data_IF_197376887016
#
_entry.id   IF_197376887016
#
_cell.length_a   1.000
_cell.length_b   1.000
_cell.length_c   1.000
_cell.angle_alpha   90.00
_cell.angle_beta   90.00
_cell.angle_gamma   90.00
#
_symmetry.space_group_name_H-M   'P 1'
#
loop_
_entity.id
_entity.type
_entity.pdbx_description
1 polymer ?
#
# COMPACT_ATOMS: atom_id res chain seq x y z
N UNK A 1 11.47 -60.10 -11.56
CA UNK A 1 12.32 -59.34 -10.28
C UNK A 1 11.74 -59.30 -9.28
N UNK A 2 12.01 -59.88 -8.28
CA UNK A 2 11.48 -60.34 -7.15
C UNK A 2 11.71 -58.37 -6.50
N UNK A 3 10.47 -57.65 -5.86
CA UNK A 3 10.78 -56.82 -4.83
C UNK A 3 11.56 -56.76 -4.01
N UNK A 4 12.40 -55.35 -3.97
CA UNK A 4 13.17 -54.83 -3.06
C UNK A 4 12.75 -54.82 -2.27
N UNK A 5 13.15 -55.59 -0.71
CA UNK A 5 12.05 -55.37 0.72
C UNK A 5 12.43 -53.61 1.07
N UNK A 6 11.61 -53.62 1.26
CA UNK A 6 11.91 -51.88 1.67
C UNK A 6 12.26 -51.85 3.02
N UNK A 7 13.09 -50.40 3.27
CA UNK A 7 14.41 -50.47 4.65
C UNK A 7 13.02 -49.74 5.47
N UNK A 8 12.94 -50.35 6.24
CA UNK A 8 12.32 -49.75 7.99
C UNK A 8 13.23 -48.93 9.20
N UNK A 9 14.51 -49.04 8.81
CA UNK A 9 15.30 -47.89 9.60
C UNK A 9 16.59 -48.09 9.03
N UNK A 10 17.49 -47.17 9.66
CA UNK A 10 18.98 -47.08 9.24
C UNK A 10 19.80 -47.87 9.65
N UNK A 11 19.39 -48.27 10.27
CA UNK A 11 20.08 -50.00 11.13
C UNK A 11 19.86 -50.79 9.97
N UNK A 12 18.63 -51.09 9.53
CA UNK A 12 18.48 -52.15 8.33
C UNK A 12 19.43 -52.20 7.10
N UNK A 13 20.08 -50.97 7.08
CA UNK A 13 20.52 -50.32 5.60
C UNK A 13 22.43 -50.64 6.02
N UNK A 14 22.18 -50.10 6.91
CA UNK A 14 23.79 -50.45 7.58
C UNK A 14 24.20 -51.98 7.43
N UNK A 15 23.29 -52.50 8.05
CA UNK A 15 23.24 -54.23 7.81
C UNK A 15 23.31 -54.99 6.49
N UNK A 16 22.69 -54.20 5.44
CA UNK A 16 22.71 -55.20 3.88
C UNK A 16 24.05 -54.32 3.26
N UNK A 17 24.31 -53.45 3.68
CA UNK A 17 25.37 -53.15 3.26
C UNK A 17 26.79 -53.40 3.84
N UNK A 18 26.55 -53.73 4.55
CA UNK A 18 27.49 -55.10 5.35
C UNK A 18 28.07 -56.34 4.71
N UNK A 19 26.84 -56.90 4.91
CA UNK A 19 26.58 -58.52 4.20
C UNK A 19 26.58 -58.35 2.77
N UNK A 20 26.43 -57.24 2.42
CA UNK A 20 26.47 -56.89 0.88
C UNK A 20 28.19 -57.61 0.09
N UNK A 21 27.82 -58.31 -0.95
CA UNK A 21 29.77 -58.38 -1.66
C UNK A 21 29.99 -56.83 -2.10
N UNK A 22 31.37 -57.41 -2.54
CA UNK A 22 32.41 -55.91 -2.46
C UNK A 22 31.46 -54.91 -3.55
N UNK A 23 31.12 -55.65 -4.73
CA UNK A 23 30.65 -54.96 -5.85
C UNK A 23 29.33 -54.67 -5.73
N UNK A 24 27.93 -55.37 -4.70
CA UNK A 24 27.37 -54.22 -4.53
C UNK A 24 27.55 -53.65 -3.71
N UNK A 25 28.50 -53.67 -2.22
CA UNK A 25 28.76 -52.33 -1.60
C UNK A 25 28.98 -51.09 -2.12
N UNK A 26 29.72 -51.15 -3.13
CA UNK A 26 29.90 -50.02 -3.80
C UNK A 26 29.69 -49.66 -4.71
N UNK A 27 28.42 -50.22 -5.19
CA UNK A 27 27.49 -49.80 -6.32
C UNK A 27 26.22 -48.84 -4.73
N UNK A 28 25.59 -49.41 -3.91
CA UNK A 28 24.60 -48.97 -2.81
C UNK A 28 25.68 -47.58 -2.63
N UNK A 29 26.90 -47.38 -1.53
CA UNK A 29 27.47 -46.66 -1.71
C UNK A 29 27.88 -45.33 -2.53
N UNK A 30 27.31 -45.80 -3.90
CA UNK A 30 28.06 -44.68 -4.54
C UNK A 30 26.57 -44.21 -4.93
N UNK A 31 25.25 -44.89 -5.16
CA UNK A 31 23.49 -44.48 -5.14
C UNK A 31 23.88 -43.67 -3.93
N UNK A 32 24.06 -43.71 -2.84
CA UNK A 32 23.33 -43.12 -1.69
C UNK A 32 24.55 -41.67 -1.33
N UNK A 33 25.81 -41.80 -1.28
CA UNK A 33 26.51 -40.76 -2.04
C UNK A 33 25.46 -39.81 -2.67
N UNK A 34 25.30 -39.94 -4.44
CA UNK A 34 24.89 -39.10 -5.07
C UNK A 34 23.63 -38.89 -4.99
N UNK A 35 22.51 -39.44 -4.10
CA UNK A 35 21.50 -39.38 -3.73
C UNK A 35 21.47 -37.64 -2.28
N UNK A 36 22.19 -38.33 -1.64
CA UNK A 36 23.07 -37.37 -0.39
C UNK A 36 23.38 -35.95 -1.36
N UNK A 37 24.49 -35.84 -2.31
CA UNK A 37 24.23 -34.46 -2.96
C UNK A 37 23.09 -34.57 -3.57
N UNK A 38 22.24 -34.56 -3.97
CA UNK A 38 21.24 -34.10 -4.30
C UNK A 38 20.11 -33.25 -3.13
N UNK A 39 20.34 -34.16 -2.24
CA UNK A 39 19.51 -33.28 -0.91
C UNK A 39 20.34 -32.42 -0.09
N UNK A 40 21.31 -32.04 -0.92
CA UNK A 40 22.01 -31.27 0.15
C UNK A 40 22.32 -29.95 -0.89
N UNK A 41 21.91 -30.34 -2.27
CA UNK A 41 21.50 -29.70 -3.59
C UNK A 41 20.29 -28.37 -3.43
N UNK A 42 19.26 -29.53 -2.87
CA UNK A 42 17.97 -29.27 -2.88
C UNK A 42 17.57 -28.19 -1.41
N UNK A 43 18.79 -28.38 -0.69
CA UNK A 43 18.62 -27.81 0.89
C UNK A 43 19.36 -26.36 0.82
N UNK A 44 20.81 -26.38 -0.17
CA UNK A 44 20.74 -25.05 -0.39
C UNK A 44 20.07 -24.11 -1.05
N UNK A 45 19.38 -25.22 -1.86
CA UNK A 45 18.45 -24.14 -2.52
C UNK A 45 17.18 -23.42 -2.10
N UNK A 46 16.75 -24.04 -1.55
CA UNK A 46 15.59 -23.81 -0.53
C UNK A 46 16.14 -22.71 0.68
N UNK A 47 17.42 -23.02 1.71
CA UNK A 47 17.72 -21.55 2.07
C UNK A 47 17.72 -20.68 1.61
N UNK A 48 18.10 -20.47 0.09
CA UNK A 48 18.36 -19.58 -0.71
C UNK A 48 17.01 -18.74 -1.12
N UNK A 49 15.79 -19.74 -1.38
CA UNK A 49 14.89 -18.96 -1.82
C UNK A 49 14.01 -18.21 -0.18
N UNK A 50 14.20 -19.12 0.78
CA UNK A 50 13.95 -18.54 2.42
C UNK A 50 14.57 -17.09 2.84
N UNK A 51 15.39 -17.20 2.28
CA UNK A 51 16.38 -15.94 2.19
C UNK A 51 15.82 -14.85 1.61
N UNK A 52 15.29 -14.89 0.15
CA UNK A 52 15.05 -14.37 -0.67
C UNK A 52 13.80 -13.49 -0.27
N UNK A 53 12.88 -14.84 -0.26
CA UNK A 53 11.19 -14.48 0.26
C UNK A 53 11.53 -13.54 2.11
N UNK A 54 12.12 -13.84 2.73
CA UNK A 54 11.84 -12.80 3.94
C UNK A 54 12.81 -11.50 3.94
N UNK A 55 13.50 -11.34 2.69
CA UNK A 55 13.92 -9.67 2.29
C UNK A 55 12.98 -9.26 1.39
N UNK A 56 12.47 -9.72 0.99
CA UNK A 56 11.24 -9.18 0.17
C UNK A 56 9.93 -8.94 1.29
N UNK A 57 9.35 -9.87 2.15
CA UNK A 57 8.80 -9.40 3.12
C UNK A 57 9.04 -8.48 4.40
N UNK A 58 10.27 -8.00 4.20
CA UNK A 58 11.04 -6.69 5.25
C UNK A 58 10.88 -5.10 4.13
N UNK A 59 11.05 -5.49 2.77
CA UNK A 59 10.43 -4.61 1.86
C UNK A 59 9.20 -4.17 1.72
N UNK A 60 8.71 -5.01 2.02
CA UNK A 60 7.17 -4.78 1.64
C UNK A 60 6.71 -3.86 3.37
N UNK A 61 6.90 -4.61 4.24
CA UNK A 61 6.42 -3.71 5.50
C UNK A 61 7.12 -2.60 5.83
N UNK A 62 8.28 -2.00 4.63
CA UNK A 62 8.74 -0.58 4.90
C UNK A 62 7.75 -0.09 4.02
N UNK A 63 7.36 -0.80 3.20
CA UNK A 63 6.64 0.31 2.45
C UNK A 63 5.29 0.33 2.62
N UNK A 64 4.66 -0.39 3.29
CA UNK A 64 3.74 -0.51 4.39
C UNK A 64 3.47 0.93 5.21
N UNK A 65 4.39 0.96 5.99
CA UNK A 65 5.06 1.83 6.81
C UNK A 65 4.81 3.08 6.16
N UNK A 66 5.41 3.50 4.92
CA UNK A 66 5.73 4.86 4.55
C UNK A 66 3.93 4.87 3.97
N UNK A 67 3.19 3.99 3.59
CA UNK A 67 2.35 4.32 3.28
C UNK A 67 0.93 4.74 4.01
N UNK A 68 1.54 4.21 5.95
CA UNK A 68 0.91 4.87 6.74
C UNK A 68 1.22 6.04 7.09
N UNK A 69 2.59 6.58 7.12
CA UNK A 69 3.18 8.31 7.31
C UNK A 69 2.45 8.99 6.68
N UNK A 70 2.59 8.82 5.17
CA UNK A 70 1.70 9.91 4.40
C UNK A 70 0.64 9.84 4.70
N UNK A 71 -0.56 8.96 4.87
CA UNK A 71 -1.91 9.06 5.15
C UNK A 71 -1.98 9.98 6.60
N UNK A 72 -1.00 10.08 7.60
CA UNK A 72 -1.00 10.60 8.91
C UNK A 72 -0.53 12.33 8.48
N UNK A 73 0.84 12.34 7.37
CA UNK A 73 1.00 13.33 6.54
C UNK A 73 -0.30 14.21 6.01
N UNK A 74 -0.83 13.70 5.05
CA UNK A 74 -2.17 13.96 4.30
C UNK A 74 -3.34 14.43 5.01
N UNK A 75 -3.96 13.81 6.42
CA UNK A 75 -4.74 14.02 7.37
C UNK A 75 -4.24 15.56 7.99
N UNK A 76 -3.02 15.75 8.18
CA UNK A 76 -2.44 17.20 8.83
C UNK A 76 -2.33 18.12 8.13
N UNK A 77 -1.98 18.54 6.75
CA UNK A 77 -2.01 19.25 5.63
C UNK A 77 -3.83 19.43 5.48
N UNK A 78 -4.50 18.85 5.55
CA UNK A 78 -5.76 18.85 4.72
C UNK A 78 -6.57 19.67 6.38
N UNK A 79 -6.15 19.10 7.28
CA UNK A 79 -6.85 20.20 8.39
C UNK A 79 -5.88 21.85 8.32
N UNK A 80 -4.80 21.30 8.14
CA UNK A 80 -4.17 22.96 8.44
C UNK A 80 -4.44 23.68 7.11
N UNK A 81 -4.98 23.47 6.07
CA UNK A 81 -5.80 24.22 5.17
C UNK A 81 -7.08 24.47 5.26
N UNK A 82 -7.90 23.82 6.07
CA UNK A 82 -8.86 24.11 6.96
C UNK A 82 -9.02 25.07 7.23
N UNK A 83 -7.95 25.09 8.42
CA UNK A 83 -7.74 26.06 9.33
C UNK A 83 -7.27 27.56 8.71
N UNK A 84 -6.76 27.72 7.71
CA UNK A 84 -5.85 28.52 7.31
C UNK A 84 -6.79 28.98 6.26
N UNK A 85 -7.74 28.28 5.66
CA UNK A 85 -9.05 29.02 4.79
C UNK A 85 -10.12 29.52 6.18
N UNK A 86 -9.82 29.37 7.09
CA UNK A 86 -10.95 29.71 8.35
C UNK A 86 -11.10 31.01 8.77
N UNK A 87 -9.27 31.10 8.95
CA UNK A 87 -8.59 32.06 9.47
C UNK A 87 -8.69 33.55 8.39
N UNK A 88 -8.64 32.92 7.16
CA UNK A 88 -8.14 34.04 5.50
C UNK A 88 -9.82 34.81 5.64
N UNK A 89 -11.07 33.87 5.47
CA UNK A 89 -12.42 33.90 5.82
C UNK A 89 -12.43 35.11 6.77
N UNK A 90 -12.03 34.84 8.10
CA UNK A 90 -12.51 35.42 9.28
C UNK A 90 -12.08 36.85 8.98
N UNK A 91 -10.64 36.76 8.64
CA UNK A 91 -9.55 38.48 8.35
C UNK A 91 -10.19 38.78 7.06
N UNK A 92 -10.87 38.51 6.25
CA UNK A 92 -11.82 39.33 5.02
C UNK A 92 -12.86 39.89 5.79
N UNK A 93 -13.48 39.00 6.54
CA UNK A 93 -14.84 39.61 7.06
C UNK A 93 -14.62 40.76 7.80
N UNK A 94 -13.55 41.11 8.51
CA UNK A 94 -13.40 41.95 9.51
C UNK A 94 -12.59 42.90 8.62
N UNK A 95 -11.96 42.98 8.12
CA UNK A 95 -11.64 44.42 6.96
C UNK A 95 -12.53 44.78 6.16
N UNK A 96 -13.80 44.08 5.67
CA UNK A 96 -14.88 44.54 4.71
C UNK A 96 -15.68 45.32 6.37
N UNK A 97 -16.11 45.04 7.77
CA UNK A 97 -16.61 45.63 8.84
C UNK A 97 -15.70 46.23 9.15
N UNK A 98 -14.85 46.83 9.05
CA UNK A 98 -13.97 47.81 9.82
C UNK A 98 -13.65 48.88 8.94
N UNK A 99 -13.74 48.75 7.53
CA UNK A 99 -13.62 49.58 6.24
C UNK A 99 -15.29 50.04 6.20
N UNK A 100 -15.89 51.06 7.23
CA UNK A 100 -17.09 51.70 6.73
C UNK A 100 -17.84 52.11 4.89
N UNK A 101 -17.33 51.43 4.59
CA UNK A 101 -17.54 52.14 2.33
C UNK A 101 -19.29 51.11 2.57
N UNK A 102 -19.85 52.34 2.62
CA UNK A 102 -21.65 51.93 2.21
C UNK A 102 -21.30 51.55 0.78
N UNK A 103 -22.51 50.53 1.16
CA UNK A 103 -22.88 49.96 -0.04
C UNK A 103 -23.47 50.33 -1.13
N UNK A 104 -23.63 50.25 -2.63
CA UNK A 104 -24.36 50.17 -3.64
C UNK A 104 -24.89 48.92 -3.81
N UNK A 105 -25.93 48.80 -3.89
CA UNK A 105 -26.72 47.80 -3.79
C UNK A 105 -26.26 46.83 -5.29
N UNK A 106 -25.64 45.87 -4.53
CA UNK A 106 -25.32 44.83 -5.30
C UNK A 106 -25.41 43.35 -4.50
N UNK A 107 -26.32 42.70 -3.91
CA UNK A 107 -26.63 41.24 -3.21
C UNK A 107 -25.47 40.30 -4.40
N UNK A 108 -24.41 40.32 -3.28
CA UNK A 108 -23.75 38.96 -4.21
C UNK A 108 -24.34 37.63 -4.04
N UNK A 109 -24.47 37.59 -4.96
CA UNK A 109 -25.08 36.10 -5.04
C UNK A 109 -24.23 35.20 -5.02
N UNK A 110 -23.60 34.97 -3.50
CA UNK A 110 -22.58 33.66 -3.53
C UNK A 110 -22.14 32.62 -4.74
N UNK A 111 -22.18 32.95 -5.61
CA UNK A 111 -21.42 31.70 -7.24
C UNK A 111 -20.08 31.31 -6.27
N UNK A 112 -20.19 29.96 -5.81
CA UNK A 112 -19.72 29.65 -5.23
C UNK A 112 -18.71 28.91 -7.10
N UNK A 113 -18.53 30.16 -7.69
CA UNK A 113 -17.25 29.25 -9.04
C UNK A 113 -16.26 30.42 -9.25
N UNK A 114 -16.27 31.54 -8.14
CA UNK A 114 -14.99 32.34 -8.81
C UNK A 114 -13.69 32.00 -7.37
N UNK A 115 -13.39 30.62 -6.98
CA UNK A 115 -12.02 30.72 -6.30
C UNK A 115 -11.10 30.07 -7.57
N UNK A 116 -11.81 28.94 -8.69
CA UNK A 116 -10.65 28.38 -9.45
C UNK A 116 -10.01 28.98 -10.59
N UNK A 117 -10.54 29.94 -11.46
CA UNK A 117 -9.70 30.89 -11.91
C UNK A 117 -8.35 31.70 -11.54
N UNK A 118 -8.51 32.22 -10.42
CA UNK A 118 -7.26 32.93 -9.12
C UNK A 118 -5.91 31.93 -8.68
N UNK A 119 -6.84 30.92 -8.68
CA UNK A 119 -4.99 30.01 -8.13
C UNK A 119 -4.65 29.06 -8.79
N UNK A 120 -4.98 28.79 -9.98
CA UNK A 120 -4.52 28.03 -11.22
C UNK A 120 -4.35 28.35 -12.26
N UNK A 121 -4.82 29.65 -12.98
CA UNK A 121 -4.90 29.98 -13.93
C UNK A 121 -6.12 28.52 -15.09
N UNK A 122 -5.90 27.41 -14.80
CA UNK A 122 -6.60 26.65 -15.58
C UNK A 122 -8.22 26.46 -15.28
N UNK A 123 -9.03 26.47 -16.50
CA UNK A 123 -10.51 25.83 -15.78
C UNK A 123 -10.53 24.45 -15.80
N UNK A 124 -10.81 23.96 -14.53
CA UNK A 124 -11.02 22.90 -13.83
C UNK A 124 -12.27 22.35 -13.79
N UNK A 125 -12.77 22.82 -14.20
CA UNK A 125 -14.31 22.89 -14.45
C UNK A 125 -15.06 21.87 -15.32
N UNK A 126 -13.68 21.56 -16.78
CA UNK A 126 -13.92 20.88 -17.43
C UNK A 126 -13.43 19.32 -17.11
N UNK A 127 -12.93 19.15 -16.24
CA UNK A 127 -12.06 17.82 -15.92
C UNK A 127 -13.52 16.68 -15.38
N UNK A 128 -13.52 15.53 -16.32
CA UNK A 128 -14.92 14.70 -15.11
C UNK A 128 -14.92 14.21 -14.41
N UNK A 129 -13.05 14.20 -13.70
CA UNK A 129 -13.14 14.09 -12.20
C UNK A 129 -13.37 15.17 -11.14
N UNK A 130 -13.18 16.10 -11.67
CA UNK A 130 -13.35 17.46 -10.69
C UNK A 130 -14.89 17.64 -10.91
N UNK A 131 -15.55 17.61 -11.77
CA UNK A 131 -16.97 17.50 -11.48
C UNK A 131 -18.25 16.80 -10.76
N UNK A 132 -16.85 15.22 -10.82
CA UNK A 132 -17.96 14.21 -9.80
C UNK A 132 -17.57 14.39 -8.47
N UNK A 133 -15.98 14.55 -8.26
CA UNK A 133 -15.96 15.03 -6.55
C UNK A 133 -16.85 16.43 -6.13
N UNK A 134 -17.42 17.24 -6.90
CA UNK A 134 -18.14 18.06 -6.51
C UNK A 134 -19.66 17.90 -6.72
N UNK A 135 -19.84 17.25 -7.48
CA UNK A 135 -21.47 16.59 -7.36
C UNK A 135 -21.28 15.42 -6.22
N UNK A 136 -20.82 14.89 -5.43
CA UNK A 136 -20.52 14.45 -4.70
C UNK A 136 -20.54 14.95 -3.68
N UNK A 137 -19.32 16.31 -3.28
CA UNK A 137 -19.72 16.86 -2.41
C UNK A 137 -20.92 17.64 -1.92
N UNK A 138 -21.82 18.40 -2.83
CA UNK A 138 -22.59 19.15 -2.56
C UNK A 138 -23.95 17.82 -2.49
N UNK A 139 -24.48 16.66 -3.00
CA UNK A 139 -24.58 15.80 -2.73
C UNK A 139 -24.66 15.46 -0.88
N UNK A 140 -23.79 15.24 -0.76
CA UNK A 140 -23.19 15.13 0.58
C UNK A 140 -24.16 16.17 1.73
N UNK A 141 -23.88 17.41 1.18
CA UNK A 141 -24.09 18.87 2.03
C UNK A 141 -25.24 19.02 1.57
N UNK A 142 -25.60 18.78 0.84
CA UNK A 142 -27.55 19.53 0.20
C UNK A 142 -28.43 19.58 1.33
N UNK A 143 -28.23 19.40 2.80
CA UNK A 143 -28.48 19.90 3.70
C UNK A 143 -28.68 20.72 4.28
N UNK A 144 -27.15 21.34 3.98
CA UNK A 144 -26.57 22.33 4.75
C UNK A 144 -26.56 24.06 3.85
N UNK A 145 -27.09 23.57 2.70
CA UNK A 145 -27.18 24.63 1.42
C UNK A 145 -28.31 25.35 1.59
N UNK A 146 -29.53 24.51 2.02
CA UNK A 146 -30.96 24.79 2.18
C UNK A 146 -31.35 26.14 3.07
N UNK A 147 -30.51 26.01 4.07
CA UNK A 147 -30.67 27.44 5.53
C UNK A 147 -30.06 28.35 4.70
N UNK A 148 -29.18 28.30 3.74
CA UNK A 148 -28.15 29.99 3.16
C UNK A 148 -29.88 30.36 1.65
N UNK A 149 -30.93 29.82 1.77
CA UNK A 149 -31.79 30.82 1.03
C UNK A 149 -33.04 31.22 1.77
N UNK A 150 -33.52 30.87 3.21
CA UNK A 150 -33.94 31.65 3.74
C UNK A 150 -33.62 33.10 4.31
#
# INVERSE_FOLDING_TARGET
MAPRPVLTSAIDLVARIESASPQNRSEILTELYNSGMQYLDLSVEIGNKFTKLTQELSNLRSVENLKLEIKCLNSAAIENLKSTAVLEYKLSESLLSGTGIAQPNHVPRSEPYIIDRKFTGEDRSLYQVFQKEIKIALKRNADRYTTLQS
#
